data_IF_050519179211
#
_entry.id   IF_050519179211
#
_cell.length_a   1.000
_cell.length_b   1.000
_cell.length_c   1.000
_cell.angle_alpha   90.00
_cell.angle_beta   90.00
_cell.angle_gamma   90.00
#
_symmetry.space_group_name_H-M   'P 1'
#
loop_
_entity.id
_entity.type
_entity.pdbx_description
1 polymer ?
2 non-polymer ?
3 non-polymer ?
4 water ?
#
# COMPACT_ATOMS: atom_id res chain seq x y z
N UNK A 1 5.46 1.75 12.87
CA UNK A 1 5.19 3.22 12.72
C UNK A 1 5.93 4.09 13.76
N UNK A 2 6.86 4.88 13.25
CA UNK A 2 7.70 5.82 14.02
C UNK A 2 6.96 6.74 15.00
N UNK A 3 7.73 7.35 15.89
CA UNK A 3 7.29 8.53 16.65
C UNK A 3 7.32 9.85 15.80
N UNK A 4 8.34 9.99 14.94
CA UNK A 4 8.40 11.12 14.00
C UNK A 4 7.37 10.96 12.84
N UNK A 5 7.06 9.73 12.48
CA UNK A 5 6.07 9.46 11.44
C UNK A 5 4.61 9.78 11.91
N UNK A 6 4.29 9.45 13.16
CA UNK A 6 2.98 9.75 13.76
C UNK A 6 2.75 11.25 13.82
N UNK A 7 3.75 11.98 14.29
CA UNK A 7 3.63 13.41 14.44
C UNK A 7 3.55 14.13 13.06
N UNK A 8 4.23 13.59 12.06
CA UNK A 8 4.15 14.16 10.71
C UNK A 8 2.76 13.99 10.09
N UNK A 9 2.15 12.81 10.32
CA UNK A 9 0.83 12.52 9.83
C UNK A 9 -0.22 13.41 10.50
N UNK A 10 -0.04 13.66 11.80
CA UNK A 10 -0.94 14.58 12.54
C UNK A 10 -0.78 16.04 12.10
N UNK A 11 0.46 16.54 12.08
CA UNK A 11 0.69 17.94 11.72
C UNK A 11 0.10 18.26 10.33
N UNK A 12 0.46 17.45 9.34
CA UNK A 12 0.01 17.68 7.95
C UNK A 12 -1.51 17.40 7.76
N UNK A 13 -2.04 16.44 8.49
CA UNK A 13 -3.44 16.09 8.32
C UNK A 13 -4.39 17.24 8.76
N UNK A 14 -4.01 17.96 9.83
CA UNK A 14 -4.76 19.15 10.29
C UNK A 14 -5.09 20.15 9.19
N UNK A 15 -4.18 20.30 8.24
CA UNK A 15 -4.38 21.23 7.12
C UNK A 15 -5.56 20.77 6.23
N UNK A 16 -5.68 19.46 6.02
CA UNK A 16 -6.76 18.90 5.20
C UNK A 16 -8.07 18.94 5.97
N UNK A 17 -7.98 18.66 7.29
CA UNK A 17 -9.16 18.62 8.15
C UNK A 17 -9.83 19.99 8.29
N UNK A 18 -9.10 21.04 7.93
CA UNK A 18 -9.64 22.39 8.03
C UNK A 18 -10.74 22.69 6.97
N UNK A 19 -10.74 21.91 5.87
CA UNK A 19 -11.64 22.14 4.71
C UNK A 19 -12.22 20.82 4.18
N UNK A 20 -12.84 20.04 5.06
CA UNK A 20 -13.23 18.64 4.77
C UNK A 20 -14.05 18.50 3.48
N UNK A 21 -15.03 19.36 3.33
CA UNK A 21 -15.96 19.27 2.23
C UNK A 21 -15.28 19.58 0.89
N UNK A 22 -14.40 20.58 0.88
CA UNK A 22 -13.65 20.93 -0.32
C UNK A 22 -12.62 19.84 -0.71
N UNK A 23 -12.05 19.18 0.29
CA UNK A 23 -11.13 18.08 0.06
C UNK A 23 -11.88 16.82 -0.39
N UNK A 24 -13.06 16.59 0.19
CA UNK A 24 -13.84 15.40 -0.11
C UNK A 24 -14.32 15.37 -1.55
N UNK A 25 -14.83 16.52 -2.02
CA UNK A 25 -15.28 16.69 -3.40
C UNK A 25 -14.11 16.45 -4.39
N UNK A 26 -13.01 17.15 -4.17
CA UNK A 26 -11.79 16.91 -4.92
C UNK A 26 -11.40 15.43 -4.92
N UNK A 27 -11.46 14.80 -3.75
CA UNK A 27 -11.09 13.38 -3.64
C UNK A 27 -11.99 12.49 -4.55
N UNK A 28 -13.30 12.66 -4.42
CA UNK A 28 -14.25 11.78 -5.14
C UNK A 28 -14.22 11.96 -6.68
N UNK A 29 -14.02 13.19 -7.13
CA UNK A 29 -14.03 13.49 -8.56
C UNK A 29 -12.72 13.09 -9.31
N UNK A 30 -11.59 13.16 -8.62
CA UNK A 30 -10.36 12.53 -9.11
C UNK A 30 -10.54 11.03 -9.18
N UNK A 31 -11.12 10.47 -8.13
CA UNK A 31 -11.23 9.05 -7.98
C UNK A 31 -12.11 8.42 -9.09
N UNK A 32 -13.26 9.04 -9.36
CA UNK A 32 -14.17 8.52 -10.36
C UNK A 32 -13.67 8.82 -11.79
N UNK A 33 -12.93 9.92 -11.94
CA UNK A 33 -12.31 10.29 -13.21
C UNK A 33 -11.18 9.33 -13.57
N UNK A 34 -10.37 9.01 -12.58
CA UNK A 34 -9.19 8.19 -12.80
C UNK A 34 -9.53 6.70 -12.76
N UNK A 35 -10.60 6.36 -12.04
CA UNK A 35 -10.97 4.95 -11.88
C UNK A 35 -12.48 4.76 -12.05
N UNK A 36 -12.99 4.92 -13.28
CA UNK A 36 -14.44 5.06 -13.50
C UNK A 36 -15.21 3.78 -13.22
N UNK A 37 -14.53 2.64 -13.19
CA UNK A 37 -15.19 1.37 -12.84
C UNK A 37 -15.83 1.41 -11.44
N UNK A 38 -15.20 2.11 -10.51
CA UNK A 38 -15.67 2.18 -9.11
C UNK A 38 -17.01 2.90 -8.98
N UNK A 39 -17.45 3.54 -10.07
CA UNK A 39 -18.76 4.14 -10.16
C UNK A 39 -19.89 3.08 -10.00
N UNK A 40 -19.62 1.86 -10.46
CA UNK A 40 -20.62 0.79 -10.38
C UNK A 40 -21.10 0.51 -8.95
N UNK A 41 -20.30 0.90 -7.95
CA UNK A 41 -20.64 0.65 -6.56
C UNK A 41 -21.55 1.70 -6.04
N UNK A 42 -21.62 2.82 -6.78
CA UNK A 42 -22.46 3.95 -6.40
C UNK A 42 -23.48 4.26 -7.52
N UNK A 43 -24.49 3.36 -7.70
CA UNK A 43 -25.48 3.49 -8.81
C UNK A 43 -26.09 4.91 -8.92
N UNK A 44 -26.42 5.52 -7.77
CA UNK A 44 -27.00 6.86 -7.75
C UNK A 44 -26.10 7.93 -8.40
N UNK A 45 -24.79 7.72 -8.35
CA UNK A 45 -23.85 8.74 -8.84
C UNK A 45 -23.60 8.69 -10.35
N UNK A 46 -23.74 7.50 -10.95
CA UNK A 46 -23.63 7.37 -12.42
C UNK A 46 -24.84 7.92 -13.15
N UNK A 47 -25.98 7.97 -12.45
CA UNK A 47 -27.23 8.43 -13.03
C UNK A 47 -27.19 9.94 -13.33
N UNK A 48 -26.04 10.56 -13.05
CA UNK A 48 -25.92 12.02 -13.13
C UNK A 48 -24.73 12.38 -13.99
N UNK A 49 -24.90 13.34 -14.91
CA UNK A 49 -23.77 13.79 -15.74
C UNK A 49 -22.54 14.19 -14.87
N UNK A 50 -21.35 13.78 -15.31
CA UNK A 50 -20.15 13.82 -14.47
C UNK A 50 -19.80 15.21 -13.96
N UNK A 51 -19.95 16.22 -14.81
CA UNK A 51 -19.57 17.58 -14.47
C UNK A 51 -20.59 18.22 -13.50
N UNK A 52 -21.67 17.50 -13.23
CA UNK A 52 -22.71 17.99 -12.32
C UNK A 52 -22.55 17.47 -10.90
N UNK A 53 -21.71 16.44 -10.74
CA UNK A 53 -21.54 15.76 -9.46
C UNK A 53 -20.98 16.68 -8.32
N UNK A 54 -19.87 17.43 -8.61
CA UNK A 54 -19.28 18.33 -7.62
C UNK A 54 -20.32 19.19 -6.87
N UNK A 55 -21.43 19.50 -7.53
CA UNK A 55 -22.42 20.42 -6.97
C UNK A 55 -23.70 19.68 -6.53
N UNK A 56 -23.56 18.40 -6.18
CA UNK A 56 -24.68 17.56 -5.76
C UNK A 56 -24.61 17.25 -4.26
N UNK A 57 -25.75 17.30 -3.59
CA UNK A 57 -25.78 17.33 -2.13
C UNK A 57 -25.31 16.00 -1.50
N UNK A 58 -25.76 14.89 -2.07
CA UNK A 58 -25.39 13.59 -1.56
C UNK A 58 -23.91 13.32 -1.83
N UNK A 59 -23.36 14.03 -2.79
CA UNK A 59 -22.02 13.79 -3.28
C UNK A 59 -20.98 14.56 -2.44
N UNK A 60 -21.31 15.80 -2.06
CA UNK A 60 -20.50 16.58 -1.08
C UNK A 60 -20.57 15.96 0.31
N UNK A 61 -21.75 15.56 0.72
CA UNK A 61 -21.93 14.95 2.01
C UNK A 61 -21.17 13.62 2.18
N UNK A 62 -21.12 12.83 1.11
CA UNK A 62 -20.48 11.53 1.19
C UNK A 62 -18.95 11.66 1.23
N UNK A 63 -18.42 12.59 0.43
CA UNK A 63 -17.01 12.93 0.49
C UNK A 63 -16.57 13.29 1.89
N UNK A 64 -17.26 14.26 2.50
CA UNK A 64 -17.02 14.64 3.89
C UNK A 64 -17.01 13.41 4.86
N UNK A 65 -18.02 12.54 4.78
CA UNK A 65 -18.12 11.41 5.69
C UNK A 65 -16.93 10.41 5.59
N UNK A 66 -16.43 10.17 4.36
CA UNK A 66 -15.20 9.33 4.18
C UNK A 66 -14.02 9.92 4.98
N UNK A 67 -13.81 11.24 4.82
CA UNK A 67 -12.66 11.91 5.42
C UNK A 67 -12.78 12.08 6.94
N UNK A 68 -14.02 12.18 7.44
CA UNK A 68 -14.27 12.34 8.89
C UNK A 68 -14.02 11.04 9.65
N UNK A 69 -14.26 9.90 9.00
CA UNK A 69 -13.83 8.62 9.54
C UNK A 69 -12.30 8.44 9.48
N UNK A 70 -11.68 8.83 8.38
CA UNK A 70 -10.21 8.91 8.31
C UNK A 70 -9.65 9.78 9.47
N UNK A 71 -10.32 10.93 9.72
CA UNK A 71 -9.97 11.86 10.83
C UNK A 71 -9.83 11.14 12.17
N UNK A 72 -10.82 10.31 12.50
CA UNK A 72 -10.79 9.56 13.75
C UNK A 72 -9.60 8.59 13.80
N UNK A 73 -9.28 7.99 12.65
CA UNK A 73 -8.13 7.11 12.53
C UNK A 73 -6.82 7.81 12.88
N UNK A 74 -6.64 9.02 12.36
CA UNK A 74 -5.46 9.83 12.67
C UNK A 74 -5.38 10.25 14.17
N UNK A 75 -6.54 10.40 14.81
CA UNK A 75 -6.61 10.83 16.20
C UNK A 75 -6.20 9.71 17.16
N UNK A 76 -6.53 8.47 16.79
CA UNK A 76 -6.23 7.30 17.61
C UNK A 76 -4.88 6.67 17.20
N UNK A 77 -4.15 7.33 16.31
CA UNK A 77 -2.87 6.82 15.83
C UNK A 77 -1.78 6.99 16.90
N UNK A 78 -1.18 5.88 17.32
CA UNK A 78 0.04 5.92 18.15
C UNK A 78 1.19 5.06 17.55
N UNK A 79 2.38 5.19 18.14
CA UNK A 79 3.54 4.49 17.70
C UNK A 79 3.25 3.00 17.55
N UNK A 80 3.70 2.43 16.43
CA UNK A 80 3.45 1.04 16.13
C UNK A 80 1.99 0.69 16.18
N UNK A 81 1.12 1.67 15.92
CA UNK A 81 -0.34 1.49 16.04
C UNK A 81 -0.71 0.82 17.34
N UNK A 82 -0.16 1.30 18.44
CA UNK A 82 -0.20 0.56 19.73
C UNK A 82 -1.53 0.68 20.48
N UNK A 83 -2.35 1.66 20.10
CA UNK A 83 -3.62 1.97 20.81
C UNK A 83 -4.85 1.28 20.14
N UNK A 84 -5.55 0.43 20.90
CA UNK A 84 -6.66 -0.39 20.36
C UNK A 84 -7.80 0.45 19.80
N UNK A 85 -7.86 1.73 20.19
CA UNK A 85 -8.83 2.66 19.64
C UNK A 85 -8.70 2.78 18.11
N UNK A 86 -7.49 2.59 17.61
CA UNK A 86 -7.21 2.58 16.15
C UNK A 86 -7.95 1.42 15.44
N UNK A 87 -7.77 0.20 15.97
CA UNK A 87 -8.53 -0.99 15.50
C UNK A 87 -10.04 -0.76 15.50
N UNK A 88 -10.53 0.00 16.50
CA UNK A 88 -11.97 0.33 16.59
C UNK A 88 -12.47 0.94 15.29
N UNK A 89 -11.78 1.99 14.84
CA UNK A 89 -12.22 2.76 13.68
C UNK A 89 -12.45 1.87 12.44
N UNK A 90 -11.56 0.89 12.26
CA UNK A 90 -11.51 0.15 11.03
C UNK A 90 -12.24 -1.14 11.16
N UNK A 91 -12.54 -1.54 12.40
CA UNK A 91 -13.55 -2.57 12.64
C UNK A 91 -14.95 -2.01 12.35
N UNK A 92 -15.13 -0.71 12.58
CA UNK A 92 -16.37 -0.04 12.23
C UNK A 92 -16.59 0.03 10.70
N UNK A 93 -15.51 0.23 9.95
CA UNK A 93 -15.58 0.15 8.48
C UNK A 93 -15.95 -1.28 8.04
N UNK A 94 -15.27 -2.27 8.62
CA UNK A 94 -15.57 -3.70 8.36
C UNK A 94 -17.08 -3.99 8.34
N UNK A 95 -17.81 -3.48 9.33
CA UNK A 95 -19.21 -3.83 9.52
C UNK A 95 -20.14 -2.95 8.69
N UNK A 96 -19.60 -1.88 8.13
CA UNK A 96 -20.37 -0.97 7.28
C UNK A 96 -20.21 -1.36 5.79
N UNK A 97 -19.09 -1.97 5.44
CA UNK A 97 -18.72 -2.19 4.04
C UNK A 97 -18.80 -3.65 3.63
N UNK A 98 -18.91 -4.54 4.60
CA UNK A 98 -18.87 -5.97 4.33
C UNK A 98 -20.02 -6.41 3.40
N UNK A 99 -21.16 -5.69 3.44
CA UNK A 99 -22.38 -6.08 2.70
C UNK A 99 -22.19 -5.99 1.18
N UNK A 100 -21.44 -4.99 0.72
CA UNK A 100 -20.95 -4.99 -0.65
C UNK A 100 -19.72 -5.85 -0.75
N UNK A 101 -19.54 -6.49 -1.89
CA UNK A 101 -18.29 -7.12 -2.18
C UNK A 101 -17.40 -6.12 -2.96
N UNK A 102 -16.99 -5.06 -2.28
CA UNK A 102 -15.93 -4.21 -2.78
C UNK A 102 -14.62 -4.90 -2.53
N UNK A 103 -13.85 -5.11 -3.59
CA UNK A 103 -12.59 -5.85 -3.45
C UNK A 103 -11.38 -4.94 -3.09
N UNK A 104 -10.31 -5.56 -2.64
CA UNK A 104 -9.20 -4.85 -2.03
C UNK A 104 -8.65 -3.77 -2.96
N UNK A 105 -8.62 -4.08 -4.25
CA UNK A 105 -8.05 -3.19 -5.24
C UNK A 105 -8.69 -1.83 -5.23
N UNK A 106 -9.99 -1.82 -4.97
CA UNK A 106 -10.79 -0.59 -4.99
C UNK A 106 -10.39 0.35 -3.85
N UNK A 107 -10.04 -0.22 -2.69
CA UNK A 107 -9.59 0.54 -1.54
C UNK A 107 -8.19 1.09 -1.76
N UNK A 108 -7.34 0.30 -2.42
CA UNK A 108 -6.00 0.74 -2.80
C UNK A 108 -6.01 1.93 -3.75
N UNK A 109 -6.94 1.92 -4.71
CA UNK A 109 -7.05 3.01 -5.66
C UNK A 109 -7.46 4.32 -4.98
N UNK A 110 -8.27 4.21 -3.92
CA UNK A 110 -8.74 5.40 -3.17
C UNK A 110 -7.62 5.99 -2.30
N UNK A 111 -6.88 5.11 -1.63
CA UNK A 111 -5.67 5.51 -0.95
C UNK A 111 -4.76 6.34 -1.84
N UNK A 112 -4.56 5.88 -3.11
CA UNK A 112 -3.76 6.62 -4.08
C UNK A 112 -4.27 8.05 -4.17
N UNK A 113 -5.55 8.20 -4.32
CA UNK A 113 -6.14 9.50 -4.50
C UNK A 113 -6.06 10.34 -3.22
N UNK A 114 -6.56 9.79 -2.09
CA UNK A 114 -6.54 10.53 -0.80
C UNK A 114 -5.16 11.06 -0.57
N UNK A 115 -4.17 10.21 -0.79
CA UNK A 115 -2.78 10.58 -0.55
C UNK A 115 -2.33 11.69 -1.50
N UNK A 116 -2.86 11.67 -2.73
CA UNK A 116 -2.57 12.72 -3.70
C UNK A 116 -3.19 14.04 -3.33
N UNK A 117 -4.45 14.03 -2.90
CA UNK A 117 -5.12 15.28 -2.54
C UNK A 117 -4.49 15.98 -1.32
N UNK A 118 -4.06 15.20 -0.33
CA UNK A 118 -3.25 15.77 0.79
C UNK A 118 -2.04 16.54 0.26
N UNK A 119 -1.32 15.92 -0.70
CA UNK A 119 -0.14 16.57 -1.37
C UNK A 119 -0.47 17.95 -1.94
N UNK A 120 -1.67 18.11 -2.48
CA UNK A 120 -2.04 19.36 -3.10
C UNK A 120 -2.44 20.41 -2.05
N UNK A 121 -2.78 19.96 -0.84
CA UNK A 121 -2.96 20.89 0.28
C UNK A 121 -1.64 21.25 0.97
N UNK A 122 -0.83 20.24 1.27
CA UNK A 122 0.49 20.44 1.89
C UNK A 122 1.53 19.67 1.11
N UNK A 123 2.73 20.22 0.99
CA UNK A 123 3.82 19.50 0.34
C UNK A 123 4.43 18.43 1.28
N UNK A 124 4.14 17.17 0.99
CA UNK A 124 4.79 16.07 1.71
C UNK A 124 6.19 15.77 1.09
N UNK A 125 7.11 15.26 1.89
CA UNK A 125 8.33 14.66 1.36
C UNK A 125 8.21 13.14 1.29
N UNK A 126 9.29 12.47 0.83
CA UNK A 126 9.25 11.01 0.56
C UNK A 126 8.93 10.21 1.78
N UNK A 127 9.48 10.62 2.92
CA UNK A 127 9.29 9.89 4.18
C UNK A 127 7.85 9.98 4.67
N UNK A 128 7.21 11.11 4.39
CA UNK A 128 5.84 11.34 4.82
C UNK A 128 4.84 10.66 3.92
N UNK A 129 5.12 10.67 2.60
CA UNK A 129 4.36 9.87 1.68
C UNK A 129 4.42 8.41 2.14
N UNK A 130 5.62 7.93 2.39
CA UNK A 130 5.82 6.53 2.82
C UNK A 130 4.96 6.18 4.05
N UNK A 131 4.97 7.04 5.06
CA UNK A 131 4.23 6.83 6.28
C UNK A 131 2.70 6.84 6.06
N UNK A 132 2.23 7.72 5.18
CA UNK A 132 0.79 7.75 4.81
C UNK A 132 0.33 6.44 4.19
N UNK A 133 1.20 5.80 3.43
CA UNK A 133 0.89 4.50 2.85
C UNK A 133 0.79 3.40 3.88
N UNK A 134 1.73 3.39 4.85
CA UNK A 134 1.70 2.38 5.96
C UNK A 134 0.44 2.53 6.84
N UNK A 135 0.04 3.78 7.08
CA UNK A 135 -1.20 4.08 7.74
C UNK A 135 -2.38 3.35 7.09
N UNK A 136 -2.60 3.62 5.80
CA UNK A 136 -3.78 3.09 5.11
C UNK A 136 -3.69 1.60 4.87
N UNK A 137 -2.47 1.11 4.56
CA UNK A 137 -2.23 -0.34 4.55
C UNK A 137 -2.73 -1.04 5.84
N UNK A 138 -2.36 -0.50 6.99
CA UNK A 138 -2.70 -1.09 8.27
C UNK A 138 -4.21 -1.03 8.52
N UNK A 139 -4.81 0.14 8.26
CA UNK A 139 -6.27 0.32 8.34
C UNK A 139 -7.01 -0.71 7.49
N UNK A 140 -6.53 -0.88 6.25
CA UNK A 140 -7.12 -1.87 5.32
C UNK A 140 -6.87 -3.31 5.76
N UNK A 141 -5.71 -3.57 6.32
CA UNK A 141 -5.41 -4.93 6.83
C UNK A 141 -6.32 -5.31 7.97
N UNK A 142 -6.57 -4.34 8.88
CA UNK A 142 -7.51 -4.56 9.97
C UNK A 142 -8.92 -4.77 9.45
N UNK A 143 -9.40 -3.87 8.60
CA UNK A 143 -10.77 -3.95 8.05
C UNK A 143 -11.06 -5.32 7.46
N UNK A 144 -10.13 -5.83 6.66
CA UNK A 144 -10.35 -7.05 5.89
C UNK A 144 -10.30 -8.31 6.73
N UNK A 145 -9.42 -8.30 7.75
CA UNK A 145 -9.32 -9.43 8.68
C UNK A 145 -10.63 -9.59 9.42
N UNK A 146 -11.33 -8.48 9.61
CA UNK A 146 -12.56 -8.49 10.35
C UNK A 146 -13.73 -8.92 9.47
N UNK A 147 -13.67 -8.53 8.19
CA UNK A 147 -14.66 -8.95 7.20
C UNK A 147 -14.56 -10.44 6.90
N UNK A 148 -13.42 -11.03 7.22
CA UNK A 148 -13.19 -12.47 6.97
C UNK A 148 -14.12 -13.35 7.84
N UNK A 149 -15.11 -12.72 8.48
CA UNK A 149 -16.12 -13.42 9.29
C UNK A 149 -17.55 -12.94 8.93
N UNK A 150 -18.19 -13.66 8.02
CA UNK A 150 -19.49 -13.24 7.47
N UNK B 1 -0.93 4.48 -13.22
CA UNK B 1 0.56 4.47 -13.47
C UNK B 1 0.91 5.12 -14.81
N UNK B 2 1.28 6.41 -14.77
CA UNK B 2 1.67 7.14 -16.00
C UNK B 2 3.11 6.82 -16.46
N UNK B 3 3.43 7.18 -17.69
CA UNK B 3 4.64 6.64 -18.32
C UNK B 3 5.92 7.24 -17.73
N UNK B 4 5.80 8.42 -17.16
CA UNK B 4 6.90 9.01 -16.42
C UNK B 4 7.16 8.21 -15.15
N UNK B 5 6.09 7.71 -14.54
CA UNK B 5 6.19 6.86 -13.39
C UNK B 5 6.85 5.51 -13.74
N UNK B 6 6.55 4.99 -14.94
CA UNK B 6 7.15 3.75 -15.42
C UNK B 6 8.67 3.90 -15.60
N UNK B 7 9.06 5.03 -16.20
CA UNK B 7 10.47 5.36 -16.42
C UNK B 7 11.26 5.39 -15.13
N UNK B 8 10.71 6.03 -14.11
CA UNK B 8 11.40 6.19 -12.84
C UNK B 8 11.69 4.84 -12.14
N UNK B 9 10.67 3.97 -12.05
CA UNK B 9 10.83 2.65 -11.46
C UNK B 9 11.92 1.85 -12.19
N UNK B 10 11.87 1.84 -13.51
CA UNK B 10 12.89 1.13 -14.32
C UNK B 10 14.31 1.73 -14.13
N UNK B 11 14.44 3.04 -14.33
CA UNK B 11 15.67 3.76 -14.01
C UNK B 11 16.24 3.40 -12.62
N UNK B 12 15.53 3.79 -11.55
CA UNK B 12 16.04 3.57 -10.17
C UNK B 12 16.31 2.10 -9.82
N UNK B 13 15.48 1.19 -10.34
CA UNK B 13 15.59 -0.21 -9.99
C UNK B 13 16.90 -0.83 -10.54
N UNK B 14 17.38 -0.33 -11.70
CA UNK B 14 18.67 -0.82 -12.27
C UNK B 14 19.83 -0.68 -11.28
N UNK B 15 19.76 0.33 -10.43
CA UNK B 15 20.78 0.50 -9.40
C UNK B 15 20.77 -0.69 -8.42
N UNK B 16 19.56 -1.14 -8.04
CA UNK B 16 19.41 -2.25 -7.08
C UNK B 16 19.79 -3.61 -7.70
N UNK B 17 19.45 -3.80 -8.97
CA UNK B 17 19.65 -5.08 -9.65
C UNK B 17 21.13 -5.33 -9.99
N UNK B 18 21.95 -4.28 -9.85
CA UNK B 18 23.39 -4.39 -10.01
C UNK B 18 24.06 -5.21 -8.89
N UNK B 19 23.36 -5.32 -7.75
CA UNK B 19 23.91 -6.00 -6.56
C UNK B 19 22.82 -6.77 -5.79
N UNK B 20 22.15 -7.69 -6.50
CA UNK B 20 20.97 -8.41 -5.97
C UNK B 20 21.22 -9.06 -4.61
N UNK B 21 22.39 -9.65 -4.45
CA UNK B 21 22.66 -10.41 -3.25
C UNK B 21 22.89 -9.49 -2.07
N UNK B 22 23.65 -8.44 -2.28
CA UNK B 22 23.86 -7.46 -1.25
C UNK B 22 22.53 -6.80 -0.81
N UNK B 23 21.72 -6.35 -1.77
CA UNK B 23 20.43 -5.70 -1.47
C UNK B 23 19.41 -6.66 -0.79
N UNK B 24 19.50 -7.94 -1.12
CA UNK B 24 18.55 -8.93 -0.60
C UNK B 24 18.88 -9.36 0.82
N UNK B 25 20.15 -9.37 1.15
CA UNK B 25 20.59 -9.72 2.50
C UNK B 25 20.32 -8.55 3.46
N UNK B 26 20.50 -7.32 2.96
CA UNK B 26 20.11 -6.13 3.70
C UNK B 26 18.60 -6.13 3.98
N UNK B 27 17.82 -6.54 2.97
CA UNK B 27 16.37 -6.62 3.05
C UNK B 27 15.91 -7.61 4.15
N UNK B 28 16.29 -8.89 4.01
CA UNK B 28 15.89 -9.93 4.97
C UNK B 28 16.35 -9.58 6.40
N UNK B 29 17.56 -9.04 6.50
CA UNK B 29 18.11 -8.51 7.75
C UNK B 29 17.13 -7.54 8.46
N UNK B 30 16.76 -6.46 7.75
CA UNK B 30 15.85 -5.46 8.30
C UNK B 30 14.44 -6.03 8.55
N UNK B 31 13.97 -6.86 7.61
CA UNK B 31 12.60 -7.37 7.66
C UNK B 31 12.30 -8.07 8.98
N UNK B 32 13.23 -8.91 9.42
CA UNK B 32 13.04 -9.68 10.66
C UNK B 32 13.42 -8.84 11.91
N UNK B 33 14.36 -7.93 11.75
CA UNK B 33 14.70 -7.00 12.80
C UNK B 33 13.48 -6.15 13.14
N UNK B 34 12.82 -5.62 12.11
CA UNK B 34 11.67 -4.73 12.31
C UNK B 34 10.37 -5.50 12.59
N UNK B 35 10.21 -6.65 11.95
CA UNK B 35 8.96 -7.41 12.01
C UNK B 35 9.21 -8.91 12.33
N UNK B 36 9.69 -9.20 13.58
CA UNK B 36 10.31 -10.53 13.91
C UNK B 36 9.30 -11.69 13.93
N UNK B 37 8.00 -11.37 13.97
CA UNK B 37 6.96 -12.39 13.96
C UNK B 37 6.94 -13.16 12.66
N UNK B 38 7.40 -12.51 11.58
CA UNK B 38 7.44 -13.15 10.26
C UNK B 38 8.48 -14.27 10.22
N UNK B 39 9.41 -14.23 11.18
CA UNK B 39 10.35 -15.32 11.41
C UNK B 39 9.63 -16.68 11.58
N UNK B 40 8.34 -16.62 11.85
CA UNK B 40 7.59 -17.82 12.12
C UNK B 40 7.16 -18.57 10.85
N UNK B 41 7.35 -17.95 9.69
CA UNK B 41 7.15 -18.66 8.41
C UNK B 41 8.50 -19.14 7.86
N UNK B 42 9.56 -18.93 8.62
CA UNK B 42 10.88 -19.45 8.28
C UNK B 42 11.51 -20.07 9.53
N UNK B 43 11.08 -21.28 9.91
CA UNK B 43 11.58 -21.95 11.11
C UNK B 43 13.07 -22.31 11.00
N UNK B 44 13.53 -22.63 9.79
CA UNK B 44 14.96 -22.91 9.57
C UNK B 44 15.87 -21.71 9.92
N UNK B 45 15.32 -20.51 9.89
CA UNK B 45 16.06 -19.32 10.27
C UNK B 45 16.00 -19.06 11.77
N UNK B 46 14.98 -19.61 12.41
CA UNK B 46 14.80 -19.43 13.85
C UNK B 46 15.97 -20.02 14.66
N UNK B 47 16.50 -21.14 14.18
CA UNK B 47 17.58 -21.82 14.89
C UNK B 47 18.88 -21.02 14.87
N UNK B 48 19.45 -20.84 13.68
CA UNK B 48 20.59 -19.93 13.51
C UNK B 48 20.41 -18.66 14.33
N UNK B 49 21.40 -18.32 15.18
CA UNK B 49 21.37 -17.02 15.86
C UNK B 49 21.45 -15.87 14.85
N UNK B 50 20.69 -14.80 15.10
CA UNK B 50 20.46 -13.74 14.08
C UNK B 50 21.76 -13.09 13.61
N UNK B 51 22.80 -13.14 14.46
CA UNK B 51 24.01 -12.34 14.23
C UNK B 51 24.87 -12.89 13.11
N UNK B 52 24.95 -14.21 13.02
CA UNK B 52 25.60 -14.85 11.87
C UNK B 52 24.59 -15.44 10.90
N UNK B 53 23.41 -14.82 10.84
CA UNK B 53 22.39 -15.18 9.84
C UNK B 53 22.71 -14.59 8.46
N UNK B 54 23.27 -13.36 8.42
CA UNK B 54 23.59 -12.66 7.16
C UNK B 54 24.73 -13.31 6.39
N UNK B 55 25.28 -14.40 6.92
CA UNK B 55 26.38 -15.12 6.25
C UNK B 55 25.98 -16.56 5.94
N UNK B 56 24.70 -16.88 6.17
CA UNK B 56 24.15 -18.22 5.89
C UNK B 56 23.83 -18.43 4.40
N UNK B 57 24.31 -19.53 3.83
CA UNK B 57 24.23 -19.77 2.37
C UNK B 57 22.82 -19.53 1.83
N UNK B 58 21.82 -19.92 2.62
CA UNK B 58 20.48 -20.09 2.14
C UNK B 58 19.66 -18.83 2.43
N UNK B 59 20.14 -18.07 3.42
CA UNK B 59 19.70 -16.70 3.67
C UNK B 59 20.09 -15.78 2.48
N UNK B 60 21.38 -15.84 2.09
CA UNK B 60 21.88 -15.18 0.85
C UNK B 60 20.99 -15.53 -0.36
N UNK B 61 20.86 -16.81 -0.63
CA UNK B 61 20.22 -17.27 -1.84
C UNK B 61 18.70 -16.88 -1.89
N UNK B 62 18.04 -16.93 -0.74
CA UNK B 62 16.62 -16.59 -0.69
C UNK B 62 16.32 -15.10 -0.92
N UNK B 63 17.11 -14.23 -0.30
CA UNK B 63 17.06 -12.83 -0.60
C UNK B 63 17.18 -12.57 -2.09
N UNK B 64 18.13 -13.22 -2.72
CA UNK B 64 18.34 -13.06 -4.16
C UNK B 64 17.10 -13.51 -4.98
N UNK B 65 16.49 -14.63 -4.58
CA UNK B 65 15.31 -15.17 -5.27
C UNK B 65 14.11 -14.21 -5.27
N UNK B 66 13.86 -13.57 -4.11
CA UNK B 66 12.75 -12.57 -3.97
C UNK B 66 12.90 -11.40 -4.96
N UNK B 67 14.02 -10.69 -4.87
CA UNK B 67 14.28 -9.54 -5.71
C UNK B 67 14.32 -9.94 -7.20
N UNK B 68 14.81 -11.14 -7.49
CA UNK B 68 14.86 -11.63 -8.86
C UNK B 68 13.46 -11.78 -9.50
N UNK B 69 12.45 -12.11 -8.69
CA UNK B 69 11.06 -12.12 -9.17
C UNK B 69 10.49 -10.72 -9.31
N UNK B 70 10.80 -9.84 -8.35
CA UNK B 70 10.50 -8.40 -8.48
C UNK B 70 11.10 -7.85 -9.78
N UNK B 71 12.33 -8.28 -10.09
CA UNK B 71 13.05 -7.84 -11.32
C UNK B 71 12.23 -8.14 -12.58
N UNK B 72 11.63 -9.32 -12.63
CA UNK B 72 10.75 -9.69 -13.73
C UNK B 72 9.51 -8.85 -13.74
N UNK B 73 9.02 -8.49 -12.55
CA UNK B 73 7.88 -7.58 -12.43
C UNK B 73 8.19 -6.24 -13.05
N UNK B 74 9.35 -5.67 -12.69
CA UNK B 74 9.76 -4.35 -13.19
C UNK B 74 9.92 -4.34 -14.72
N UNK B 75 10.53 -5.41 -15.26
CA UNK B 75 10.75 -5.53 -16.72
C UNK B 75 9.43 -5.49 -17.48
N UNK B 76 8.40 -6.09 -16.89
CA UNK B 76 7.09 -6.19 -17.53
C UNK B 76 6.17 -4.96 -17.29
N UNK B 77 6.57 -4.06 -16.38
CA UNK B 77 5.78 -2.86 -16.10
C UNK B 77 5.56 -2.06 -17.38
N UNK B 78 4.31 -1.67 -17.66
CA UNK B 78 4.04 -0.67 -18.68
C UNK B 78 2.89 0.24 -18.24
N UNK B 79 2.63 1.27 -19.02
CA UNK B 79 1.66 2.27 -18.65
C UNK B 79 0.31 1.65 -18.19
N UNK B 80 -0.17 2.10 -17.04
CA UNK B 80 -1.42 1.58 -16.44
C UNK B 80 -1.47 0.07 -16.35
N UNK B 81 -0.29 -0.56 -16.27
CA UNK B 81 -0.19 -2.02 -16.11
C UNK B 81 -0.76 -2.76 -17.32
N UNK B 82 -0.72 -2.11 -18.49
CA UNK B 82 -1.40 -2.63 -19.70
C UNK B 82 -0.96 -4.03 -20.10
N UNK B 83 0.34 -4.23 -20.22
CA UNK B 83 0.90 -5.53 -20.62
C UNK B 83 0.55 -6.68 -19.63
N UNK B 84 -0.18 -7.68 -20.13
CA UNK B 84 -0.63 -8.80 -19.28
C UNK B 84 0.51 -9.72 -18.84
N UNK B 85 1.71 -9.44 -19.32
CA UNK B 85 2.89 -10.16 -18.85
C UNK B 85 3.27 -9.74 -17.39
N UNK B 86 2.80 -8.57 -16.97
CA UNK B 86 2.86 -8.18 -15.55
C UNK B 86 2.02 -9.16 -14.67
N UNK B 87 0.80 -9.46 -15.12
CA UNK B 87 -0.11 -10.35 -14.39
C UNK B 87 0.50 -11.72 -14.12
N UNK B 88 1.38 -12.18 -15.01
CA UNK B 88 1.90 -13.57 -14.95
C UNK B 88 3.03 -13.77 -13.93
N UNK B 89 3.80 -12.72 -13.66
CA UNK B 89 4.79 -12.79 -12.59
C UNK B 89 4.12 -13.00 -11.21
N UNK B 90 3.03 -12.30 -10.98
CA UNK B 90 2.39 -12.31 -9.68
C UNK B 90 1.33 -13.46 -9.50
N UNK B 91 0.80 -13.96 -10.62
CA UNK B 91 0.13 -15.29 -10.64
C UNK B 91 1.11 -16.43 -10.30
N UNK B 92 2.34 -16.32 -10.78
CA UNK B 92 3.40 -17.27 -10.43
C UNK B 92 3.68 -17.23 -8.94
N UNK B 93 3.64 -16.03 -8.35
CA UNK B 93 3.70 -15.86 -6.89
C UNK B 93 2.53 -16.58 -6.21
N UNK B 94 1.34 -16.44 -6.79
CA UNK B 94 0.14 -17.09 -6.27
C UNK B 94 0.35 -18.59 -6.07
N UNK B 95 0.65 -19.32 -7.16
CA UNK B 95 0.72 -20.79 -7.08
C UNK B 95 1.79 -21.28 -6.12
N UNK B 96 2.85 -20.49 -5.98
CA UNK B 96 3.97 -20.86 -5.11
C UNK B 96 3.69 -20.60 -3.61
N UNK B 97 2.95 -19.54 -3.31
CA UNK B 97 2.74 -19.10 -1.90
C UNK B 97 1.35 -19.49 -1.33
N UNK B 98 0.46 -19.99 -2.20
CA UNK B 98 -0.89 -20.38 -1.79
C UNK B 98 -0.92 -21.34 -0.58
N UNK B 99 -0.14 -22.42 -0.67
CA UNK B 99 -0.17 -23.50 0.35
C UNK B 99 0.48 -23.08 1.66
N UNK B 100 0.68 -21.78 1.84
CA UNK B 100 1.22 -21.24 3.11
C UNK B 100 0.32 -20.13 3.56
N UNK B 101 -0.25 -20.27 4.75
CA UNK B 101 -1.24 -19.32 5.21
C UNK B 101 -0.61 -17.96 5.51
N UNK B 102 -0.45 -17.17 4.44
CA UNK B 102 0.42 -16.02 4.45
C UNK B 102 -0.38 -14.73 4.47
N UNK B 103 -0.43 -14.11 5.63
CA UNK B 103 -1.24 -12.93 5.83
C UNK B 103 -0.83 -11.77 4.92
N UNK B 104 -1.81 -11.20 4.22
CA UNK B 104 -1.61 -9.98 3.45
C UNK B 104 -0.74 -8.98 4.19
N UNK B 105 -0.96 -8.87 5.50
CA UNK B 105 -0.27 -7.89 6.32
C UNK B 105 1.25 -8.01 6.21
N UNK B 106 1.74 -9.23 6.32
CA UNK B 106 3.14 -9.47 6.33
C UNK B 106 3.78 -9.27 4.93
N UNK B 107 2.97 -9.37 3.88
CA UNK B 107 3.38 -8.91 2.57
C UNK B 107 3.55 -7.37 2.53
N UNK B 108 2.54 -6.64 3.05
CA UNK B 108 2.67 -5.17 3.26
C UNK B 108 3.94 -4.78 4.00
N UNK B 109 4.28 -5.55 5.03
CA UNK B 109 5.46 -5.23 5.83
C UNK B 109 6.76 -5.41 5.04
N UNK B 110 6.79 -6.40 4.15
CA UNK B 110 7.93 -6.60 3.26
C UNK B 110 8.04 -5.47 2.24
N UNK B 111 6.89 -5.01 1.73
CA UNK B 111 6.83 -3.80 0.86
C UNK B 111 7.52 -2.58 1.51
N UNK B 112 7.23 -2.36 2.79
CA UNK B 112 7.86 -1.27 3.54
C UNK B 112 9.39 -1.35 3.45
N UNK B 113 9.94 -2.52 3.72
CA UNK B 113 11.38 -2.70 3.75
C UNK B 113 12.00 -2.61 2.34
N UNK B 114 11.39 -3.31 1.37
CA UNK B 114 11.89 -3.30 0.00
C UNK B 114 12.09 -1.88 -0.49
N UNK B 115 11.12 -1.00 -0.18
CA UNK B 115 11.18 0.38 -0.63
C UNK B 115 12.19 1.22 0.16
N UNK B 116 12.46 0.81 1.39
CA UNK B 116 13.50 1.43 2.20
C UNK B 116 14.91 1.11 1.69
N UNK B 117 15.18 -0.17 1.43
CA UNK B 117 16.49 -0.58 0.90
C UNK B 117 16.77 0.04 -0.46
N UNK B 118 15.72 0.12 -1.30
CA UNK B 118 15.83 0.82 -2.60
C UNK B 118 16.23 2.24 -2.36
N UNK B 119 15.63 2.85 -1.35
CA UNK B 119 15.86 4.23 -1.03
C UNK B 119 17.29 4.50 -0.55
N UNK B 120 17.92 3.48 0.01
CA UNK B 120 19.26 3.63 0.54
C UNK B 120 20.33 3.39 -0.54
N UNK B 121 19.92 2.86 -1.69
CA UNK B 121 20.83 2.68 -2.82
C UNK B 121 20.83 3.88 -3.76
N UNK B 122 19.64 4.36 -4.08
CA UNK B 122 19.46 5.60 -4.80
C UNK B 122 18.43 6.44 -4.06
N UNK B 123 18.58 7.76 -4.07
CA UNK B 123 17.62 8.66 -3.36
C UNK B 123 16.38 8.93 -4.18
N UNK B 124 15.24 8.49 -3.68
CA UNK B 124 13.96 8.72 -4.33
C UNK B 124 13.29 9.96 -3.77
N UNK B 125 12.59 10.69 -4.63
CA UNK B 125 11.71 11.75 -4.15
C UNK B 125 10.28 11.22 -3.87
N UNK B 126 9.38 12.13 -3.51
CA UNK B 126 8.09 11.75 -2.97
C UNK B 126 7.15 11.12 -4.02
N UNK B 127 7.31 11.54 -5.29
CA UNK B 127 6.54 10.94 -6.43
C UNK B 127 6.99 9.50 -6.76
N UNK B 128 8.26 9.23 -6.59
CA UNK B 128 8.81 7.90 -6.84
C UNK B 128 8.47 6.87 -5.74
N UNK B 129 8.47 7.32 -4.47
CA UNK B 129 8.00 6.49 -3.37
C UNK B 129 6.53 6.12 -3.59
N UNK B 130 5.73 7.11 -4.03
CA UNK B 130 4.34 6.90 -4.31
C UNK B 130 4.18 5.83 -5.39
N UNK B 131 4.96 5.95 -6.46
CA UNK B 131 4.91 5.00 -7.57
C UNK B 131 5.27 3.57 -7.15
N UNK B 132 6.30 3.41 -6.32
CA UNK B 132 6.71 2.07 -5.89
C UNK B 132 5.63 1.35 -5.08
N UNK B 133 4.96 2.09 -4.19
CA UNK B 133 3.82 1.52 -3.43
C UNK B 133 2.74 0.95 -4.37
N UNK B 134 2.31 1.75 -5.33
CA UNK B 134 1.28 1.29 -6.28
C UNK B 134 1.74 0.05 -7.07
N UNK B 135 3.01 0.05 -7.50
CA UNK B 135 3.62 -1.12 -8.12
C UNK B 135 3.35 -2.38 -7.30
N UNK B 136 3.71 -2.33 -6.02
CA UNK B 136 3.59 -3.48 -5.16
C UNK B 136 2.14 -3.70 -4.72
N UNK B 137 1.38 -2.62 -4.57
CA UNK B 137 -0.04 -2.74 -4.20
C UNK B 137 -0.80 -3.57 -5.24
N UNK B 138 -0.51 -3.32 -6.52
CA UNK B 138 -1.22 -3.97 -7.61
C UNK B 138 -0.68 -5.39 -7.86
N UNK B 139 0.64 -5.57 -7.75
CA UNK B 139 1.25 -6.91 -7.72
C UNK B 139 0.49 -7.82 -6.75
N UNK B 140 0.25 -7.30 -5.54
CA UNK B 140 -0.39 -8.08 -4.47
C UNK B 140 -1.90 -8.32 -4.76
N UNK B 141 -2.59 -7.29 -5.22
CA UNK B 141 -4.02 -7.43 -5.59
C UNK B 141 -4.23 -8.56 -6.58
N UNK B 142 -3.40 -8.58 -7.63
CA UNK B 142 -3.39 -9.65 -8.61
C UNK B 142 -3.09 -11.00 -7.95
N UNK B 143 -2.07 -11.04 -7.09
CA UNK B 143 -1.63 -12.29 -6.47
C UNK B 143 -2.71 -12.93 -5.58
N UNK B 144 -3.48 -12.08 -4.87
CA UNK B 144 -4.45 -12.55 -3.87
C UNK B 144 -5.76 -12.93 -4.51
N UNK B 145 -6.17 -12.16 -5.53
CA UNK B 145 -7.30 -12.55 -6.39
C UNK B 145 -7.08 -13.93 -7.02
N UNK B 146 -5.84 -14.24 -7.34
CA UNK B 146 -5.53 -15.50 -7.95
C UNK B 146 -5.53 -16.63 -6.95
N UNK B 147 -5.07 -16.35 -5.74
CA UNK B 147 -5.12 -17.35 -4.66
C UNK B 147 -6.57 -17.67 -4.24
N UNK B 148 -7.48 -16.69 -4.46
CA UNK B 148 -8.91 -16.87 -4.16
C UNK B 148 -9.60 -17.88 -5.13
N UNK B 149 -8.67 -18.62 -5.66
CA UNK B 149 -8.96 -19.90 -6.16
C UNK B 149 -8.81 -20.85 -4.90
#
# INVERSE_FOLDING_TARGET
MNSEEVNDIKRTWEVVAAKMTEAGVEMLKRYFKKYPHNLNHFPWFKEIPFDDLPENARFKTHGTRILRQVDEGVKALSVDFGDKKFDDVWKKLAQTHHEKKVERRSYNELKDIIIEVVCSCVKLNEKQVHAYHKFFDRAYDIAFAEMAKMG
MNSEEVNDIKRTWEVVAAKMTEAGVEMLKRYFKKYPHNLNHFPWFKEIPFDDLPENARFKTHGTRILRQVDEGVKALSVDFGDKKFDDVWKKLAQTHHEKKVERRSYNELKDIIIEVVCSCVKLNEKQVHAYHKFFDRAYDIAFAEMAKMG
#
